data_IF_936334115173
#
_entry.id   IF_936334115173
#
_cell.length_a   1.000
_cell.length_b   1.000
_cell.length_c   1.000
_cell.angle_alpha   90.00
_cell.angle_beta   90.00
_cell.angle_gamma   90.00
#
_symmetry.space_group_name_H-M   'P 1'
#
loop_
_entity.id
_entity.type
_entity.pdbx_description
1 polymer ?
#
# COMPACT_ATOMS: atom_id res chain seq x y z
N UNK A 1 18.85 4.83 -18.01
CA UNK A 1 18.29 5.02 -16.64
C UNK A 1 17.09 4.21 -17.01
N UNK A 2 16.84 3.10 -15.80
CA UNK A 2 16.01 1.71 -15.90
C UNK A 2 14.73 2.13 -15.26
N UNK A 3 13.45 1.68 -15.85
CA UNK A 3 12.23 1.77 -15.33
C UNK A 3 11.60 0.40 -15.23
N UNK A 4 11.43 0.12 -14.19
CA UNK A 4 10.59 -1.39 -14.02
C UNK A 4 9.18 -0.71 -13.51
N UNK A 5 7.68 -1.07 -14.02
CA UNK A 5 7.06 -1.21 -13.66
C UNK A 5 6.30 -2.35 -13.05
N UNK A 6 5.01 -2.66 -12.20
CA UNK A 6 4.74 -3.90 -11.70
C UNK A 6 3.50 -3.23 -11.40
N UNK A 7 2.38 -3.92 -11.20
CA UNK A 7 0.71 -4.11 -11.33
C UNK A 7 0.47 -4.85 -10.22
N UNK A 8 0.46 -4.85 -9.10
CA UNK A 8 0.05 -5.28 -7.76
C UNK A 8 -1.56 -5.24 -8.01
N UNK A 9 -2.35 -6.33 -7.75
CA UNK A 9 -4.30 -6.37 -7.88
C UNK A 9 -4.28 -7.20 -6.09
N UNK A 10 -5.22 -6.48 -5.70
CA UNK A 10 -5.92 -7.22 -4.46
C UNK A 10 -7.27 -6.98 -4.27
N UNK A 11 -7.81 -8.27 -4.10
CA UNK A 11 -9.37 -8.19 -4.04
C UNK A 11 -9.92 -7.83 -2.48
N UNK A 12 -10.70 -7.15 -2.49
CA UNK A 12 -11.43 -6.55 -1.07
C UNK A 12 -12.79 -6.78 -0.83
N UNK A 13 -13.14 -7.58 0.45
CA UNK A 13 -14.46 -7.80 0.76
C UNK A 13 -15.32 -6.70 1.27
N UNK A 14 -14.30 -5.91 2.59
CA UNK A 14 -15.18 -4.66 3.14
C UNK A 14 -15.27 -3.74 2.43
N UNK A 15 -15.80 -2.60 2.97
CA UNK A 15 -16.00 -1.31 3.02
C UNK A 15 -14.68 -0.39 3.00
N UNK A 16 -14.15 -0.76 3.85
CA UNK A 16 -12.78 0.27 5.07
C UNK A 16 -12.08 -1.20 5.05
N UNK A 17 -10.97 -1.63 4.37
CA UNK A 17 -10.00 -2.46 4.39
C UNK A 17 -8.41 -1.85 4.29
N UNK A 18 -7.41 -2.10 5.44
CA UNK A 18 -5.88 -2.13 5.47
C UNK A 18 -5.46 -2.65 5.19
N UNK A 19 -4.31 -3.00 4.46
CA UNK A 19 -3.50 -3.89 3.88
C UNK A 19 -1.90 -3.45 3.41
N UNK A 20 -1.11 -4.48 4.06
CA UNK A 20 0.17 -3.97 4.13
C UNK A 20 0.94 -5.11 3.08
N UNK A 21 1.89 -3.98 2.30
CA UNK A 21 2.31 -4.13 0.57
C UNK A 21 3.96 -4.18 1.31
N UNK A 22 4.08 -3.94 2.25
CA UNK A 22 5.61 -3.40 2.34
C UNK A 22 6.61 -4.99 2.23
N UNK A 23 6.20 -5.90 1.85
CA UNK A 23 6.52 -7.23 1.56
C UNK A 23 6.73 -7.55 0.36
N UNK A 24 5.28 -6.97 -0.17
CA UNK A 24 4.87 -7.04 -1.30
C UNK A 24 6.13 -6.00 -2.55
N UNK A 25 6.13 -4.86 -2.09
CA UNK A 25 7.14 -3.86 -2.43
C UNK A 25 8.44 -4.14 -2.52
N UNK A 26 8.83 -4.66 -1.35
CA UNK A 26 10.44 -5.03 -1.05
C UNK A 26 10.57 -5.90 -2.08
N UNK A 27 10.16 -7.38 -2.12
CA UNK A 27 10.28 -8.43 -3.25
C UNK A 27 10.54 -7.65 -4.58
N UNK A 28 9.63 -6.95 -4.99
CA UNK A 28 9.48 -6.15 -6.39
C UNK A 28 10.96 -5.36 -6.05
N UNK A 29 11.32 -4.82 -5.16
CA UNK A 29 12.49 -3.84 -5.26
C UNK A 29 13.84 -4.94 -5.49
N UNK A 30 13.66 -6.19 -4.63
CA UNK A 30 15.06 -7.17 -4.30
C UNK A 30 14.95 -7.76 -5.66
N UNK A 31 14.00 -7.96 -6.45
CA UNK A 31 14.02 -8.49 -8.10
C UNK A 31 15.13 -7.49 -8.91
N UNK A 32 14.65 -6.30 -8.50
CA UNK A 32 15.77 -4.87 -9.74
C UNK A 32 17.44 -5.35 -9.59
N UNK A 33 18.09 -4.63 -10.23
CA UNK A 33 19.18 -4.02 -10.50
C UNK A 33 19.91 -2.97 -9.78
N UNK A 34 18.38 -2.53 -9.27
CA UNK A 34 18.94 -1.07 -8.82
C UNK A 34 18.99 -0.71 -7.73
N UNK A 35 20.22 -0.47 -7.58
CA UNK A 35 20.57 0.01 -6.32
C UNK A 35 20.65 1.21 -5.52
N UNK A 36 20.29 2.25 -6.07
CA UNK A 36 20.38 3.44 -6.19
C UNK A 36 18.79 4.10 -6.79
N UNK A 37 17.97 4.62 -6.34
CA UNK A 37 16.74 5.20 -6.84
C UNK A 37 15.85 5.48 -6.02
N UNK A 38 14.44 5.84 -7.22
CA UNK A 38 13.17 6.22 -6.53
C UNK A 38 12.26 5.13 -6.85
N UNK A 39 11.44 4.77 -5.74
CA UNK A 39 10.43 3.83 -5.83
C UNK A 39 9.13 4.85 -5.88
N UNK A 40 8.23 4.81 -6.74
CA UNK A 40 6.77 5.08 -6.63
C UNK A 40 5.71 4.13 -6.81
N UNK A 41 4.51 4.59 -5.25
CA UNK A 41 3.50 3.45 -5.10
C UNK A 41 2.31 4.05 -5.70
N UNK A 42 1.42 3.88 -6.36
CA UNK A 42 0.49 4.28 -6.77
C UNK A 42 -0.79 3.85 -6.81
N UNK A 43 -2.04 4.46 -6.28
CA UNK A 43 -3.48 3.50 -6.66
C UNK A 43 -4.45 4.45 -7.66
N UNK A 44 -4.23 3.35 -8.82
CA UNK A 44 -5.34 3.86 -9.92
C UNK A 44 -6.40 3.92 -9.67
N UNK A 45 -6.56 4.06 -8.53
CA UNK A 45 -8.34 4.27 -8.31
C UNK A 45 -9.17 5.71 -7.23
N UNK A 46 -9.82 6.09 -7.68
CA UNK A 46 -10.14 7.17 -6.54
C UNK A 46 -10.64 7.32 -5.61
N UNK A 47 -11.00 5.90 -4.98
CA UNK A 47 -11.76 5.56 -3.91
C UNK A 47 -10.68 4.84 -3.01
N UNK A 48 -9.61 4.46 -3.31
CA UNK A 48 -8.48 4.12 -2.43
C UNK A 48 -7.63 5.11 -1.95
N UNK A 49 -6.61 4.61 -1.09
CA UNK A 49 -5.58 5.59 -0.76
C UNK A 49 -4.65 4.34 -0.18
N UNK A 50 -2.68 5.37 -0.76
CA UNK A 50 -1.83 4.76 0.00
C UNK A 50 -1.31 5.55 1.12
N UNK A 51 -0.54 5.02 2.56
CA UNK A 51 -0.34 5.64 3.39
C UNK A 51 0.62 4.78 4.13
N UNK A 52 1.98 5.63 4.69
CA UNK A 52 2.95 4.95 5.30
C UNK A 52 2.81 5.23 6.67
N UNK A 53 2.50 4.24 7.52
CA UNK A 53 2.57 4.31 9.05
C UNK A 53 2.96 2.78 9.80
N UNK A 54 2.69 2.82 10.82
CA UNK A 54 3.06 1.39 11.96
C UNK A 54 2.10 0.68 11.69
N UNK A 55 2.24 -1.00 11.46
CA UNK A 55 1.47 -1.52 11.04
C UNK A 55 1.34 -2.46 12.30
N UNK A 56 0.81 -1.88 13.64
CA UNK A 56 0.13 -2.37 14.92
C UNK A 56 -1.13 -2.39 14.54
N UNK A 57 -1.97 -3.45 15.63
CA UNK A 57 -3.07 -4.24 15.14
C UNK A 57 -4.54 -3.49 15.52
N UNK A 58 -4.08 -2.15 16.68
CA UNK A 58 -4.66 -1.50 17.25
C UNK A 58 -4.78 -0.31 16.37
N UNK A 59 -3.24 0.38 16.47
CA UNK A 59 -3.76 1.48 15.42
C UNK A 59 -4.58 1.18 14.06
N UNK A 60 -4.70 0.06 13.27
CA UNK A 60 -5.29 -0.41 12.61
C UNK A 60 -7.17 -0.28 12.55
N UNK A 61 -7.59 -0.44 13.54
CA UNK A 61 -8.31 -0.39 14.28
C UNK A 61 -9.01 0.90 14.57
N UNK A 62 -8.35 2.14 15.30
CA UNK A 62 -8.40 2.98 15.23
C UNK A 62 -8.56 4.22 13.90
N UNK A 63 -7.63 3.82 13.04
CA UNK A 63 -7.89 4.28 11.33
C UNK A 63 -8.91 3.93 11.16
N UNK A 64 -9.63 2.90 11.03
CA UNK A 64 -10.71 2.23 10.67
C UNK A 64 -12.06 2.84 10.71
N UNK A 65 -11.67 2.96 12.25
CA UNK A 65 -12.78 3.61 13.14
C UNK A 65 -13.37 5.27 12.98
N UNK A 66 -11.99 5.98 12.49
CA UNK A 66 -12.17 7.01 12.51
C UNK A 66 -12.47 7.33 10.99
N UNK A 67 -12.09 6.69 10.34
CA UNK A 67 -12.79 6.67 8.65
C UNK A 67 -14.10 6.37 8.68
N UNK A 68 -14.56 5.39 9.53
CA UNK A 68 -15.88 5.11 9.43
C UNK A 68 -16.87 6.94 10.46
N UNK A 69 -16.31 7.10 10.83
CA UNK A 69 -16.90 8.14 11.58
C UNK A 69 -17.42 9.70 10.62
N UNK A 70 -17.45 9.43 9.66
CA UNK A 70 -17.59 11.01 9.02
C UNK A 70 -18.73 10.29 7.87
N UNK A 71 -19.18 8.93 7.92
CA UNK A 71 -20.24 8.11 7.19
C UNK A 71 -21.56 8.80 7.48
#
# INVERSE_FOLDING_TARGET
MQILNHHLKLTTQDSISIHNFTADIQALIDQSDIQQGQALIFSCHTTTALAINEYEERLLVDIKTYLNQHD
#
